data_IF_044428779915
#
_entry.id   IF_044428779915
#
_cell.length_a   1.000
_cell.length_b   1.000
_cell.length_c   1.000
_cell.angle_alpha   90.00
_cell.angle_beta   90.00
_cell.angle_gamma   90.00
#
_symmetry.space_group_name_H-M   'P 1'
#
loop_
_entity.id
_entity.type
_entity.pdbx_description
1 polymer ?
#
# COMPACT_ATOMS: atom_id res chain seq x y z
N UNK A 1 -18.99 -16.13 -28.24
CA UNK A 1 -17.95 -16.04 -27.40
C UNK A 1 -17.07 -16.84 -27.73
N UNK A 2 -15.88 -16.26 -26.79
CA UNK A 2 -14.54 -17.56 -26.75
C UNK A 2 -14.24 -17.78 -25.31
N UNK A 3 -14.21 -19.46 -25.48
CA UNK A 3 -14.02 -20.22 -24.17
C UNK A 3 -12.71 -20.72 -24.38
N UNK A 4 -11.92 -20.86 -23.06
CA UNK A 4 -10.74 -21.52 -22.91
C UNK A 4 -11.03 -23.37 -23.22
N UNK A 5 -10.47 -23.43 -24.04
CA UNK A 5 -9.72 -24.93 -24.61
C UNK A 5 -9.61 -26.01 -23.41
N UNK A 6 -8.56 -25.75 -22.92
CA UNK A 6 -7.78 -25.77 -21.38
C UNK A 6 -7.75 -25.03 -20.23
N UNK A 7 -7.76 -25.99 -19.47
CA UNK A 7 -7.60 -24.79 -18.20
C UNK A 7 -6.25 -24.62 -17.59
N UNK A 8 -6.05 -23.63 -17.11
CA UNK A 8 -4.84 -22.29 -16.97
C UNK A 8 -4.08 -23.73 -16.11
N UNK A 9 -3.13 -23.61 -16.30
CA UNK A 9 -2.26 -24.89 -15.05
C UNK A 9 -2.08 -24.29 -13.47
N UNK A 10 -2.21 -25.02 -12.69
CA UNK A 10 -1.70 -24.43 -11.43
C UNK A 10 -0.81 -23.54 -11.42
N UNK A 11 0.23 -23.76 -11.66
CA UNK A 11 1.69 -22.83 -11.53
C UNK A 11 1.26 -21.38 -12.13
N UNK A 12 0.86 -21.30 -13.31
CA UNK A 12 0.35 -20.04 -14.25
C UNK A 12 -1.01 -19.40 -13.25
N UNK A 13 -1.93 -19.59 -12.85
CA UNK A 13 -2.68 -19.09 -12.01
C UNK A 13 -2.15 -18.68 -10.64
N UNK A 14 -0.86 -19.02 -10.15
CA UNK A 14 -0.43 -18.97 -8.95
C UNK A 14 0.32 -17.82 -8.98
N UNK A 15 1.03 -17.77 -10.27
CA UNK A 15 2.22 -16.73 -10.56
C UNK A 15 1.49 -15.00 -11.44
N UNK A 16 0.09 -15.33 -11.47
CA UNK A 16 -0.88 -14.03 -11.67
C UNK A 16 -1.63 -13.71 -10.24
N UNK A 17 -2.07 -14.57 -9.10
CA UNK A 17 -1.95 -13.91 -8.22
C UNK A 17 -0.99 -13.42 -7.28
N UNK A 18 0.68 -14.40 -7.33
CA UNK A 18 1.70 -13.34 -6.78
C UNK A 18 1.78 -11.67 -7.01
N UNK A 19 1.85 -11.49 -8.56
CA UNK A 19 1.94 -10.27 -9.15
C UNK A 19 0.96 -9.39 -8.38
N UNK A 20 -0.39 -9.79 -8.06
CA UNK A 20 -1.28 -9.08 -7.68
C UNK A 20 -1.08 -8.72 -5.95
N UNK A 21 -0.69 -9.78 -5.34
CA UNK A 21 -0.05 -9.70 -3.77
C UNK A 21 0.79 -8.78 -3.79
N UNK A 22 2.22 -8.70 -4.48
CA UNK A 22 3.36 -8.06 -4.55
C UNK A 22 2.66 -6.59 -5.13
N UNK A 23 1.74 -6.20 -5.67
CA UNK A 23 1.50 -4.81 -5.67
C UNK A 23 1.14 -4.22 -3.80
N UNK A 24 0.78 -4.58 -3.48
CA UNK A 24 0.15 -4.49 -1.88
C UNK A 24 1.46 -4.72 -1.27
N UNK A 25 2.49 -5.42 -1.23
CA UNK A 25 3.83 -5.61 -0.34
C UNK A 25 3.87 -4.12 -0.63
N UNK A 26 3.84 -3.57 -1.94
CA UNK A 26 5.05 -2.33 -2.60
C UNK A 26 4.20 -0.96 -1.43
N UNK A 27 2.86 -1.04 -2.07
CA UNK A 27 2.06 -0.32 -1.22
C UNK A 27 2.22 -0.03 0.21
N UNK A 28 1.88 -1.02 0.94
CA UNK A 28 2.73 -1.41 2.22
C UNK A 28 4.44 -0.46 2.74
N UNK A 29 5.11 -0.60 1.91
CA UNK A 29 6.75 -0.20 1.91
C UNK A 29 6.11 1.16 1.96
N UNK A 30 5.45 1.66 0.80
CA UNK A 30 5.55 3.01 0.68
C UNK A 30 4.34 3.63 1.55
N UNK A 31 3.68 3.44 2.11
CA UNK A 31 2.73 4.06 3.61
C UNK A 31 3.53 3.94 4.84
N UNK A 32 4.55 2.99 4.87
CA UNK A 32 5.73 2.50 6.32
C UNK A 32 6.95 3.63 6.19
N UNK A 33 7.08 3.80 4.86
CA UNK A 33 8.33 5.44 4.80
C UNK A 33 7.38 6.40 4.92
N UNK A 34 5.84 6.49 4.33
CA UNK A 34 5.67 8.35 4.64
C UNK A 34 5.12 8.26 5.95
N UNK A 35 4.77 7.17 6.92
CA UNK A 35 4.16 7.66 8.12
C UNK A 35 5.51 7.50 9.08
N UNK A 36 6.65 7.12 8.42
CA UNK A 36 8.05 7.43 9.40
C UNK A 36 8.56 8.68 8.79
N UNK A 37 7.85 9.55 7.74
CA UNK A 37 8.23 10.88 7.17
C UNK A 37 7.74 11.99 7.88
N UNK A 38 6.17 11.27 7.93
CA UNK A 38 4.92 12.14 9.36
C UNK A 38 5.27 12.13 10.38
N UNK A 39 5.81 11.02 11.35
CA UNK A 39 6.20 11.37 12.67
C UNK A 39 7.64 11.77 12.91
N UNK A 40 8.81 12.58 12.06
CA UNK A 40 9.86 12.68 12.22
C UNK A 40 9.18 14.64 11.55
N UNK A 41 8.79 15.17 11.06
CA UNK A 41 8.15 16.29 10.86
C UNK A 41 9.02 16.78 9.41
N UNK A 42 9.98 16.54 9.53
CA UNK A 42 11.58 16.87 9.48
C UNK A 42 11.29 17.32 7.38
N UNK A 43 9.92 16.55 6.93
CA UNK A 43 9.75 16.73 5.36
C UNK A 43 8.95 18.19 4.93
N UNK A 44 9.38 19.14 4.41
CA UNK A 44 8.64 19.96 4.05
C UNK A 44 7.85 19.95 2.70
N UNK A 45 7.57 18.70 1.92
CA UNK A 45 7.32 18.80 0.89
C UNK A 45 6.11 18.24 0.83
N UNK A 46 5.21 17.93 1.74
CA UNK A 46 3.34 17.39 1.88
C UNK A 46 3.18 18.34 3.28
N UNK A 47 2.03 18.73 3.00
CA UNK A 47 1.43 18.87 3.76
C UNK A 47 -0.18 18.40 4.92
N UNK A 48 0.45 17.90 5.97
CA UNK A 48 -0.12 16.89 7.12
C UNK A 48 -1.60 17.97 7.72
N UNK A 49 -2.68 17.82 7.62
CA UNK A 49 -3.54 18.26 8.34
C UNK A 49 -3.93 18.11 9.81
N UNK A 50 -3.14 18.86 10.50
CA UNK A 50 -3.30 18.86 11.87
C UNK A 50 -4.81 18.97 12.17
N UNK A 51 -5.64 17.80 13.21
CA UNK A 51 -7.14 18.62 13.74
C UNK A 51 -6.08 18.89 15.13
N UNK A 52 -6.80 20.10 15.43
CA UNK A 52 -6.78 20.88 16.66
C UNK A 52 -6.84 19.58 17.81
N UNK A 53 -6.16 18.76 18.09
CA UNK A 53 -6.51 17.56 18.74
C UNK A 53 -5.04 18.17 19.75
N UNK A 54 -5.04 19.22 20.97
CA UNK A 54 -4.64 19.70 22.32
C UNK A 54 -5.98 20.03 22.58
N UNK A 55 -7.25 20.00 23.02
CA UNK A 55 -7.78 19.98 24.33
C UNK A 55 -7.44 18.98 25.16
N UNK A 56 -6.39 19.88 26.43
CA UNK A 56 -6.07 18.85 27.72
C UNK A 56 -5.28 18.22 27.70
N UNK A 57 -3.91 18.47 27.60
CA UNK A 57 -2.84 18.10 29.09
C UNK A 57 -2.24 18.79 29.58
N UNK A 58 -3.33 18.84 30.83
CA UNK A 58 -2.54 19.63 31.46
C UNK A 58 -4.13 20.59 32.43
#
# INVERSE_FOLDING_TARGET
>A
MAVPKKRTSKSKKNMRKANWKNQAKLAAKKALSLGKSVETQRSHSFVHPRYEEEEEED
#
